data_IF_632699065473
#
_entry.id   IF_632699065473
#
_cell.length_a   1.000
_cell.length_b   1.000
_cell.length_c   1.000
_cell.angle_alpha   90.00
_cell.angle_beta   90.00
_cell.angle_gamma   90.00
#
_symmetry.space_group_name_H-M   'P 1'
#
loop_
_entity.id
_entity.type
_entity.pdbx_description
1 polymer ?
#
# COMPACT_ATOMS: atom_id res chain seq x y z
N UNK A 1 -10.00 5.52 16.60
CA UNK A 1 -9.12 4.20 16.53
C UNK A 1 -7.97 4.46 17.49
N UNK A 2 -7.99 3.11 17.96
CA UNK A 2 -7.69 2.49 19.38
C UNK A 2 -5.85 2.80 18.46
N UNK A 3 -5.47 2.04 17.67
CA UNK A 3 -4.14 1.70 17.10
C UNK A 3 -3.53 3.12 17.19
N UNK A 4 -4.34 4.30 16.23
CA UNK A 4 -3.94 5.85 16.21
C UNK A 4 -3.60 6.28 17.71
N UNK A 5 -4.55 6.33 18.71
CA UNK A 5 -4.03 6.74 20.26
C UNK A 5 -3.01 6.15 20.45
N UNK A 6 -3.12 4.99 20.45
CA UNK A 6 -1.94 4.22 21.17
C UNK A 6 -0.69 4.46 20.67
N UNK A 7 -0.51 4.51 19.22
CA UNK A 7 0.77 4.30 18.69
C UNK A 7 1.23 5.60 17.49
N UNK A 8 -0.06 6.48 17.33
CA UNK A 8 -0.13 7.48 16.52
C UNK A 8 1.03 8.77 16.69
N UNK A 9 1.24 8.86 17.99
CA UNK A 9 2.26 9.87 17.71
C UNK A 9 3.95 8.78 18.01
N UNK A 10 4.29 7.86 18.15
CA UNK A 10 5.00 7.24 17.68
C UNK A 10 6.16 7.18 15.54
N UNK A 11 4.43 7.26 14.98
CA UNK A 11 4.64 7.04 13.46
C UNK A 11 4.89 8.52 13.02
N UNK A 12 6.08 8.25 12.20
CA UNK A 12 6.67 9.40 11.23
C UNK A 12 6.05 9.69 10.13
N UNK A 13 4.76 9.21 9.69
CA UNK A 13 4.62 9.00 8.72
C UNK A 13 3.12 8.69 8.34
N UNK A 14 2.25 9.32 7.44
CA UNK A 14 0.67 9.55 7.71
C UNK A 14 0.33 9.18 6.16
N UNK A 15 -0.49 7.90 6.29
CA UNK A 15 -1.32 7.58 5.28
C UNK A 15 -2.45 8.36 4.60
N UNK A 16 -2.61 9.87 5.28
CA UNK A 16 -3.86 10.60 5.04
C UNK A 16 -3.20 11.86 5.42
N UNK A 17 -2.59 13.05 4.78
CA UNK A 17 -1.91 14.20 5.34
C UNK A 17 -3.38 14.93 4.97
N UNK A 18 -4.06 15.21 4.60
CA UNK A 18 -4.69 16.78 3.83
C UNK A 18 -5.78 16.69 4.79
N UNK A 19 -6.64 17.53 5.20
CA UNK A 19 -8.14 17.89 6.18
C UNK A 19 -8.04 17.35 7.57
N UNK A 20 -9.23 17.67 8.08
CA UNK A 20 -9.06 17.01 9.53
C UNK A 20 -8.41 16.04 10.44
N UNK A 21 -8.79 14.83 9.06
CA UNK A 21 -8.37 13.94 9.14
C UNK A 21 -7.06 13.24 8.86
N UNK A 22 -5.74 13.34 10.09
CA UNK A 22 -4.63 12.62 9.49
C UNK A 22 -4.68 11.41 10.35
N UNK A 23 -4.40 10.38 9.72
CA UNK A 23 -4.60 9.56 10.00
C UNK A 23 -3.17 8.39 9.87
N UNK A 24 -2.48 8.45 9.95
CA UNK A 24 -1.23 7.18 9.70
C UNK A 24 -1.28 6.05 9.38
N UNK A 25 -2.87 5.09 10.20
CA UNK A 25 -2.90 3.79 10.27
C UNK A 25 -4.13 3.46 9.09
N UNK A 26 -5.28 4.54 9.17
CA UNK A 26 -6.33 4.48 7.96
C UNK A 26 -5.90 4.88 6.96
N UNK A 27 -6.23 3.67 5.99
CA UNK A 27 -6.95 3.64 4.92
C UNK A 27 -7.75 3.43 4.08
N UNK A 28 -8.92 4.54 3.74
CA UNK A 28 -10.19 3.80 3.57
C UNK A 28 -10.62 3.64 1.88
N UNK A 29 -10.84 2.53 1.48
CA UNK A 29 -10.83 1.77 0.48
C UNK A 29 -11.78 2.07 -0.02
N UNK A 30 -12.88 2.93 0.53
CA UNK A 30 -14.31 3.63 -0.29
C UNK A 30 -14.06 5.17 -0.41
N UNK A 31 -13.51 5.14 0.12
CA UNK A 31 -12.86 6.70 -1.13
C UNK A 31 -12.30 7.03 -2.52
N UNK A 32 -13.13 7.78 -3.56
CA UNK A 32 -12.92 7.24 -4.97
C UNK A 32 -10.82 7.75 -5.22
N UNK A 33 -10.77 8.74 -4.50
CA UNK A 33 -8.94 8.83 -4.54
C UNK A 33 -8.16 7.93 -3.97
N UNK A 34 -9.09 7.11 -3.31
CA UNK A 34 -7.99 6.09 -2.51
C UNK A 34 -8.25 5.04 -3.58
N UNK A 35 -9.11 4.43 -3.96
CA UNK A 35 -9.14 3.98 -4.90
C UNK A 35 -8.23 4.19 -6.43
N UNK A 36 -8.28 4.81 -6.77
CA UNK A 36 -7.42 5.48 -7.59
C UNK A 36 -5.70 5.04 -7.69
N UNK A 37 -5.50 5.80 -6.46
CA UNK A 37 -4.38 5.79 -5.94
C UNK A 37 -3.56 4.02 -5.34
N UNK A 38 -4.83 3.06 -5.34
CA UNK A 38 -4.69 2.17 -4.61
C UNK A 38 -4.66 1.54 -6.20
N UNK A 39 -5.05 1.43 -7.64
CA UNK A 39 -5.34 0.67 -8.26
C UNK A 39 -4.25 1.39 -8.92
N UNK A 40 -3.20 2.53 -9.24
CA UNK A 40 -2.26 2.67 -9.37
C UNK A 40 -0.77 2.01 -8.62
N UNK A 41 -1.19 1.44 -7.52
CA UNK A 41 -0.40 0.53 -6.91
C UNK A 41 -0.07 -0.74 -7.22
N UNK A 42 -1.64 -0.97 -7.72
CA UNK A 42 -1.36 -2.63 -8.22
C UNK A 42 -1.26 -3.01 -9.03
N UNK A 43 -1.04 -1.66 -10.15
CA UNK A 43 -0.34 -2.07 -11.47
C UNK A 43 1.04 -1.83 -11.55
N UNK A 44 1.53 -1.03 -10.14
CA UNK A 44 3.45 -0.65 -10.02
C UNK A 44 3.67 -1.55 -9.50
N UNK A 45 2.94 -2.84 -8.32
CA UNK A 45 3.53 -3.86 -7.90
C UNK A 45 3.59 -4.57 -8.98
N UNK A 46 2.84 -5.01 -9.91
CA UNK A 46 2.83 -6.16 -10.55
C UNK A 46 4.53 -5.87 -11.78
N UNK A 47 4.43 -4.61 -12.14
CA UNK A 47 5.38 -4.10 -13.08
C UNK A 47 6.66 -4.26 -12.27
N UNK A 48 6.73 -3.81 -11.35
CA UNK A 48 7.52 -4.00 -10.10
C UNK A 48 8.16 -5.54 -9.63
N UNK A 49 7.26 -6.29 -9.97
CA UNK A 49 7.15 -8.25 -9.41
C UNK A 49 8.37 -8.48 -10.41
N UNK A 50 7.25 -7.95 -11.90
CA UNK A 50 8.01 -8.71 -13.60
C UNK A 50 9.07 -8.79 -13.36
N UNK A 51 9.61 -7.62 -13.23
CA UNK A 51 11.33 -6.23 -13.27
C UNK A 51 12.23 -7.28 -12.33
N UNK A 52 11.36 -7.83 -11.22
CA UNK A 52 12.72 -8.41 -10.21
C UNK A 52 12.81 -7.00 -9.31
N UNK A 53 12.31 -5.92 -9.52
CA UNK A 53 12.39 -5.19 -8.34
C UNK A 53 12.66 -5.50 -6.97
N UNK A 54 11.45 -6.41 -6.69
CA UNK A 54 11.46 -6.88 -5.24
C UNK A 54 11.37 -8.61 -5.32
N UNK A 55 11.64 -8.86 -4.40
CA UNK A 55 10.98 -10.09 -4.17
C UNK A 55 9.72 -10.73 -2.87
N UNK A 56 9.27 -11.57 -2.45
CA UNK A 56 9.01 -12.28 -1.48
C UNK A 56 9.12 -13.25 -0.72
N UNK A 57 8.96 -13.26 0.81
CA UNK A 57 9.83 -14.24 1.72
C UNK A 57 9.38 -16.23 1.53
N UNK A 58 8.35 -15.88 0.41
CA UNK A 58 7.40 -17.44 -0.16
C UNK A 58 6.53 -17.64 0.73
N UNK A 59 6.28 -16.69 2.24
CA UNK A 59 4.66 -17.56 2.91
C UNK A 59 3.69 -18.05 2.13
N UNK A 60 3.20 -19.53 2.63
CA UNK A 60 2.53 -19.88 1.67
C UNK A 60 1.58 -19.20 1.85
N UNK A 61 0.85 -18.21 2.90
CA UNK A 61 -0.37 -17.82 2.90
C UNK A 61 -0.63 -16.70 1.74
N UNK A 62 0.71 -15.60 1.53
CA UNK A 62 0.95 -14.82 1.04
C UNK A 62 0.94 -15.37 -0.11
N UNK A 63 1.93 -16.34 -0.49
CA UNK A 63 1.79 -16.54 -2.16
C UNK A 63 0.08 -17.73 -2.47
N UNK A 64 -0.69 -18.13 -1.74
CA UNK A 64 -1.72 -18.18 -2.17
C UNK A 64 -2.77 -17.19 -1.98
N UNK A 65 -2.67 -15.91 -1.32
CA UNK A 65 -3.29 -14.54 -1.83
C UNK A 65 -3.29 -14.28 -3.13
N UNK A 66 -2.04 -13.98 -3.37
CA UNK A 66 -1.35 -13.47 -4.86
C UNK A 66 -2.20 -14.49 -5.58
N UNK A 67 -2.41 -15.72 -5.57
CA UNK A 67 -3.12 -16.83 -6.74
C UNK A 67 -4.06 -16.41 -7.00
N UNK A 68 -5.27 -16.47 -5.79
CA UNK A 68 -6.16 -16.22 -5.58
C UNK A 68 -6.85 -14.65 -6.01
N UNK A 69 -6.44 -13.43 -6.16
CA UNK A 69 -5.99 -12.69 -6.56
C UNK A 69 -6.71 -12.60 -8.21
N UNK A 70 -7.19 -11.99 -8.84
CA UNK A 70 -7.93 -11.69 -10.16
C UNK A 70 -7.70 -10.37 -10.58
N UNK A 71 -7.80 -9.93 -11.84
CA UNK A 71 -7.49 -8.12 -12.52
C UNK A 71 -9.35 -7.87 -12.96
N UNK A 72 -9.47 -6.66 -12.22
CA UNK A 72 -10.80 -5.96 -12.13
C UNK A 72 -10.34 -4.54 -13.36
N UNK A 73 -11.50 -4.70 -13.99
CA UNK A 73 -11.27 -3.09 -14.26
C UNK A 73 -12.27 -2.07 -13.97
N UNK A 74 -11.79 -0.72 -13.48
CA UNK A 74 -12.58 0.06 -13.06
C UNK A 74 -12.28 1.33 -13.98
N UNK A 75 -12.58 2.53 -13.57
CA UNK A 75 -12.33 3.57 -14.63
C UNK A 75 -10.52 4.10 -14.29
N UNK A 76 -10.29 3.51 -13.23
CA UNK A 76 -8.96 4.08 -13.33
C UNK A 76 -7.78 2.90 -14.10
N UNK A 77 -8.27 1.88 -14.27
CA UNK A 77 -7.48 0.99 -15.01
C UNK A 77 -7.55 -0.49 -14.07
N UNK A 78 -6.63 -0.83 -14.08
CA UNK A 78 -6.89 -2.39 -13.56
C UNK A 78 -6.22 -2.49 -12.06
N UNK A 79 -7.53 -3.24 -11.07
CA UNK A 79 -6.96 -3.01 -9.48
C UNK A 79 -7.08 -5.07 -9.54
N UNK A 80 -6.47 -5.05 -8.43
CA UNK A 80 -7.09 -6.71 -8.33
C UNK A 80 -8.11 -7.06 -7.32
N UNK A 81 -8.77 -7.89 -7.48
CA UNK A 81 -10.23 -8.14 -6.76
C UNK A 81 -10.16 -10.06 -6.69
N UNK A 82 -11.35 -9.96 -5.15
CA UNK A 82 -11.46 -11.61 -5.63
C UNK A 82 -12.15 -11.98 -6.66
N UNK A 83 -12.10 -13.32 -6.90
CA UNK A 83 -12.68 -13.82 -8.26
C UNK A 83 -14.02 -13.77 -8.27
N UNK A 84 -15.03 -13.36 -7.10
CA UNK A 84 -16.41 -13.06 -6.99
C UNK A 84 -16.54 -12.48 -5.41
N UNK A 85 -17.51 -11.64 -5.11
CA UNK A 85 -17.72 -11.16 -3.81
C UNK A 85 -17.96 -12.17 -2.55
N UNK A 86 -18.22 -13.39 -2.60
CA UNK A 86 -18.42 -14.25 -2.13
C UNK A 86 -17.35 -15.10 -1.45
N UNK A 87 -16.79 -15.12 -2.56
CA UNK A 87 -15.27 -16.07 -2.94
C UNK A 87 -15.00 -16.33 -1.64
N UNK A 88 -14.98 -17.62 -0.90
CA UNK A 88 -13.59 -18.08 0.01
C UNK A 88 -12.48 -17.98 0.27
N UNK A 89 -11.86 -17.64 -1.32
CA UNK A 89 -10.73 -17.56 -1.73
C UNK A 89 -10.38 -16.13 -1.10
N UNK A 90 -9.49 -15.76 -0.27
CA UNK A 90 -9.30 -14.91 0.49
C UNK A 90 -7.93 -14.23 -0.37
N UNK A 91 -7.66 -12.57 -0.49
CA UNK A 91 -7.09 -12.20 -1.24
C UNK A 91 -5.81 -10.84 -0.40
N UNK A 92 -6.58 -10.97 1.09
CA UNK A 92 -6.40 -9.96 1.80
C UNK A 92 -4.69 -10.16 1.85
N UNK A 93 -3.47 -10.91 2.28
CA UNK A 93 -2.36 -10.95 1.87
C UNK A 93 -1.89 -9.85 0.77
N UNK A 94 -2.33 -10.22 -0.25
CA UNK A 94 -1.59 -9.57 -1.37
C UNK A 94 -2.59 -8.29 -1.46
N UNK A 95 -3.93 -7.50 -0.60
CA UNK A 95 -3.84 -6.31 -0.72
C UNK A 95 -2.76 -5.77 0.13
N UNK A 96 -2.64 -6.10 1.50
CA UNK A 96 -1.32 -5.71 1.86
C UNK A 96 -0.13 -5.43 1.44
N UNK A 97 0.40 -6.51 0.60
CA UNK A 97 1.52 -6.69 0.26
C UNK A 97 1.63 -5.17 -0.99
N UNK A 98 0.62 -5.13 -1.63
CA UNK A 98 0.31 -3.78 -2.82
C UNK A 98 0.54 -2.73 -1.94
N UNK A 99 -0.33 -2.45 -0.67
CA UNK A 99 -0.18 -1.44 0.25
C UNK A 99 1.19 -1.04 0.82
N UNK A 100 1.54 -2.17 1.40
CA UNK A 100 3.16 -2.05 1.84
C UNK A 100 4.49 -1.69 0.95
N UNK A 101 3.97 -1.77 -0.04
CA UNK A 101 4.63 -1.41 -1.21
C UNK A 101 4.28 0.38 -1.94
N UNK A 102 3.24 0.24 -1.73
CA UNK A 102 2.85 1.80 -1.77
C UNK A 102 3.06 2.86 -0.84
N UNK A 103 3.24 2.48 0.50
CA UNK A 103 3.42 2.95 1.83
C UNK A 103 5.05 3.12 1.50
N UNK A 104 5.75 2.39 1.26
CA UNK A 104 7.37 2.32 0.87
C UNK A 104 7.82 3.62 -0.11
N UNK A 105 7.16 3.39 -0.96
CA UNK A 105 7.22 4.49 -2.28
C UNK A 105 6.62 5.99 -1.55
N UNK A 106 5.69 6.03 -1.29
CA UNK A 106 5.24 7.26 -0.63
C UNK A 106 6.10 8.04 0.38
N UNK A 107 7.01 6.94 1.84
CA UNK A 107 8.06 7.13 2.24
C UNK A 107 8.87 7.96 1.50
N UNK A 108 9.70 6.92 0.73
CA UNK A 108 11.11 6.99 0.38
C UNK A 108 10.55 8.69 -0.84
N UNK A 109 9.37 9.06 -1.19
CA UNK A 109 9.83 10.02 -1.75
C UNK A 109 9.41 11.33 -0.71
N UNK A 110 8.70 11.09 0.00
CA UNK A 110 8.36 12.14 1.24
C UNK A 110 9.67 12.44 1.99
N UNK A 111 9.99 11.12 2.49
CA UNK A 111 10.95 11.10 4.32
C UNK A 111 12.63 11.61 2.96
N UNK A 112 12.96 11.99 1.58
CA UNK A 112 14.03 11.79 0.96
C UNK A 112 14.56 13.30 1.19
N UNK A 113 15.45 13.68 2.35
CA UNK A 113 16.11 14.72 2.57
C UNK A 113 16.09 15.56 1.25
N UNK A 114 15.81 17.04 1.09
CA UNK A 114 16.14 18.16 0.49
C UNK A 114 17.37 18.10 -0.05
N UNK A 115 18.37 18.13 -1.19
CA UNK A 115 19.64 18.61 -1.73
C UNK A 115 20.02 19.60 -0.20
N UNK A 116 20.93 19.45 0.29
CA UNK A 116 21.59 20.08 1.77
C UNK A 116 21.10 20.02 2.61
N UNK A 117 20.29 18.75 2.95
CA UNK A 117 19.92 18.62 4.07
C UNK A 117 20.23 17.71 5.01
N UNK A 118 21.14 17.14 4.06
CA UNK A 118 22.32 15.54 4.82
C UNK A 118 23.12 16.55 6.35
N UNK A 119 23.59 17.62 6.02
CA UNK A 119 24.56 18.40 6.81
C UNK A 119 24.18 18.20 8.80
N UNK A 120 22.91 17.69 8.61
CA UNK A 120 22.58 17.06 10.62
C UNK A 120 22.72 15.85 10.45
N UNK A 121 22.05 14.83 9.42
CA UNK A 121 22.21 13.64 9.74
C UNK A 121 22.59 12.54 9.95
N UNK A 122 23.42 12.88 11.21
CA UNK A 122 23.97 11.66 12.12
C UNK A 122 23.52 10.52 12.11
N UNK A 123 24.18 9.69 11.70
CA UNK A 123 23.64 7.99 12.23
C UNK A 123 23.46 8.00 13.64
#
# INVERSE_FOLDING_TARGET
>A
DGWHRDYGAALKFWAVKTGDRKHSIMWDMTSPARQQAFTFAAQTFLDEFEAGEFTIDGHPALKQHLKNARRRLNKWGVTLAKEHRESTRKIDLAVCAVGARMLRRIVLNEGRPKPGQFRGMRR
#
